data_IF_492604093851
#
_entry.id   IF_492604093851
#
_cell.length_a   1.000
_cell.length_b   1.000
_cell.length_c   1.000
_cell.angle_alpha   90.00
_cell.angle_beta   90.00
_cell.angle_gamma   90.00
#
_symmetry.space_group_name_H-M   'P 1'
#
loop_
_entity.id
_entity.type
_entity.pdbx_description
1 polymer ?
#
# COMPACT_ATOMS: atom_id res chain seq x y z
N UNK A 1 -14.72 0.06 -32.71
CA UNK A 1 -14.90 0.61 -33.81
C UNK A 1 -13.88 2.03 -33.74
N UNK A 2 -12.67 2.29 -33.15
CA UNK A 2 -12.29 3.07 -33.44
C UNK A 2 -10.94 3.74 -34.77
N UNK A 3 -10.52 2.16 -34.66
CA UNK A 3 -9.54 2.58 -36.02
C UNK A 3 -10.32 3.13 -37.50
N UNK A 4 -11.52 2.75 -37.53
CA UNK A 4 -12.01 2.82 -38.89
C UNK A 4 -12.76 4.39 -39.38
N UNK A 5 -13.21 5.11 -37.81
CA UNK A 5 -13.67 7.26 -38.09
C UNK A 5 -11.89 7.56 -38.61
N UNK A 6 -10.94 7.26 -37.71
CA UNK A 6 -9.75 8.53 -37.95
C UNK A 6 -9.44 7.96 -39.34
N UNK A 7 -9.02 6.16 -39.66
CA UNK A 7 -8.49 5.81 -40.85
C UNK A 7 -9.73 6.38 -41.98
N UNK A 8 -10.99 6.83 -42.10
CA UNK A 8 -11.86 7.17 -43.13
C UNK A 8 -11.39 8.42 -43.31
N UNK A 9 -11.51 9.32 -42.39
CA UNK A 9 -11.10 10.56 -42.28
C UNK A 9 -9.48 10.88 -42.99
N UNK A 10 -8.73 10.29 -42.54
CA UNK A 10 -7.50 10.14 -43.21
C UNK A 10 -7.31 9.86 -44.58
N UNK A 11 -8.08 9.18 -44.72
CA UNK A 11 -8.27 8.82 -46.80
C UNK A 11 -9.11 9.75 -47.04
N UNK A 12 -10.39 10.77 -46.83
CA UNK A 12 -11.14 11.40 -47.20
C UNK A 12 -9.95 12.98 -47.60
N UNK A 13 -9.13 13.15 -46.70
CA UNK A 13 -8.09 14.17 -46.90
C UNK A 13 -6.69 13.92 -47.89
N UNK A 14 -6.34 12.15 -48.10
CA UNK A 14 -5.46 12.00 -48.77
C UNK A 14 -6.05 11.95 -50.26
N UNK A 15 -7.08 11.99 -50.55
CA UNK A 15 -7.79 11.99 -51.77
C UNK A 15 -8.08 13.79 -52.17
N UNK A 16 -8.48 14.75 -51.22
CA UNK A 16 -8.62 15.96 -51.93
C UNK A 16 -7.49 16.34 -51.71
N UNK A 17 -6.11 15.86 -51.39
CA UNK A 17 -4.85 16.58 -51.59
C UNK A 17 -4.16 16.22 -52.83
N UNK A 18 -4.18 14.77 -53.21
CA UNK A 18 -4.32 13.64 -54.28
C UNK A 18 -4.76 15.16 -55.29
N UNK A 19 -5.98 14.98 -55.34
CA UNK A 19 -7.08 15.71 -56.34
C UNK A 19 -5.96 17.32 -56.63
N UNK A 20 -6.08 18.24 -55.32
CA UNK A 20 -5.55 18.78 -55.73
C UNK A 20 -4.06 18.99 -56.38
N UNK A 21 -3.14 18.11 -56.16
CA UNK A 21 -1.80 17.88 -56.59
C UNK A 21 -2.10 17.24 -58.30
N UNK A 22 -2.88 17.09 -58.45
CA UNK A 22 -3.28 16.08 -60.08
C UNK A 22 -3.82 17.42 -60.80
N UNK A 23 -5.20 18.70 -60.13
CA UNK A 23 -5.28 19.69 -60.82
C UNK A 23 -4.02 20.89 -61.23
N UNK A 24 -2.86 20.58 -60.25
CA UNK A 24 -1.59 21.15 -60.38
C UNK A 24 -1.32 20.45 -61.44
N UNK A 25 -0.40 19.54 -61.61
CA UNK A 25 0.12 18.52 -62.34
C UNK A 25 -0.42 19.00 -63.80
N UNK A 26 -1.93 18.81 -64.25
CA UNK A 26 -2.74 18.80 -65.29
C UNK A 26 -2.52 20.39 -65.88
N UNK A 27 -2.49 21.25 -64.46
CA UNK A 27 -2.19 22.49 -65.11
C UNK A 27 -1.14 22.77 -65.79
N UNK A 28 0.17 22.11 -65.07
CA UNK A 28 1.64 22.28 -65.72
C UNK A 28 1.82 21.46 -66.76
N UNK A 29 0.89 20.80 -67.68
CA UNK A 29 0.77 20.40 -68.91
C UNK A 29 0.38 21.25 -69.82
N UNK A 30 -0.39 22.28 -69.65
CA UNK A 30 -1.28 23.34 -70.91
C UNK A 30 0.14 24.22 -70.88
N UNK A 31 0.57 23.54 -72.32
CA UNK A 31 1.23 24.66 -72.88
C UNK A 31 0.53 25.73 -73.83
N UNK A 32 0.45 26.77 -73.50
CA UNK A 32 -0.51 27.95 -74.05
C UNK A 32 0.29 28.94 -75.35
N UNK A 33 0.38 29.43 -75.97
CA UNK A 33 1.08 30.08 -76.82
C UNK A 33 1.10 31.50 -76.86
N UNK A 34 -0.14 31.84 -76.28
CA UNK A 34 -0.70 33.56 -76.34
C UNK A 34 -0.61 33.83 -74.85
N UNK A 35 0.27 35.18 -74.70
CA UNK A 35 0.71 35.79 -73.50
C UNK A 35 -0.32 36.16 -72.78
N UNK A 36 -1.38 36.64 -73.18
CA UNK A 36 -2.85 36.56 -72.20
C UNK A 36 -3.11 35.29 -71.61
N UNK A 37 -2.93 34.45 -72.23
CA UNK A 37 -3.21 32.82 -71.51
C UNK A 37 -1.88 32.49 -70.64
N UNK A 38 -0.57 32.82 -70.83
CA UNK A 38 0.02 32.55 -70.09
C UNK A 38 0.23 32.94 -68.80
N UNK A 39 -0.31 34.88 -68.85
CA UNK A 39 -0.68 35.69 -67.76
C UNK A 39 -1.46 34.73 -66.78
N UNK A 40 -2.67 34.45 -67.03
CA UNK A 40 -3.90 33.69 -66.30
C UNK A 40 -3.82 32.11 -66.42
N UNK A 41 -2.75 31.59 -66.59
CA UNK A 41 -2.28 30.21 -66.06
C UNK A 41 -1.34 30.53 -64.82
N UNK A 42 -0.75 31.55 -64.94
CA UNK A 42 -0.13 32.14 -63.75
C UNK A 42 -0.73 32.41 -62.46
N UNK A 43 -2.01 32.84 -62.65
CA UNK A 43 -2.85 33.61 -61.59
C UNK A 43 -3.37 32.11 -60.95
N UNK A 44 -4.00 31.02 -61.63
CA UNK A 44 -4.30 30.46 -61.48
C UNK A 44 -3.39 29.29 -60.42
N UNK A 45 -2.68 29.19 -61.28
CA UNK A 45 -1.31 28.58 -60.41
C UNK A 45 -0.92 29.10 -59.33
N UNK A 46 -0.95 30.35 -58.88
CA UNK A 46 -0.39 31.12 -57.54
C UNK A 46 -2.08 30.95 -56.81
N UNK A 47 -3.03 30.87 -57.33
CA UNK A 47 -4.18 30.67 -56.80
C UNK A 47 -4.09 28.83 -55.96
N UNK A 48 -3.95 28.52 -56.62
CA UNK A 48 -3.88 26.85 -55.94
C UNK A 48 -2.58 25.83 -55.43
N UNK A 49 -1.56 26.93 -55.54
CA UNK A 49 -0.51 27.19 -54.39
C UNK A 49 -1.06 27.78 -53.14
N UNK A 50 -1.52 28.52 -53.29
CA UNK A 50 -1.68 29.25 -52.08
C UNK A 50 -3.14 28.51 -51.07
N UNK A 51 -4.04 27.90 -52.13
CA UNK A 51 -4.93 26.91 -51.27
C UNK A 51 -4.25 25.73 -50.80
N UNK A 52 -3.26 24.89 -51.82
CA UNK A 52 -2.50 23.89 -51.24
C UNK A 52 -1.89 24.19 -49.62
N UNK A 53 -1.20 25.51 -49.73
CA UNK A 53 -0.55 25.84 -48.45
C UNK A 53 -1.56 26.12 -47.33
N UNK A 54 -2.62 26.56 -47.62
CA UNK A 54 -3.88 26.93 -46.57
C UNK A 54 -4.39 25.65 -45.87
N UNK A 55 -4.44 24.78 -47.12
CA UNK A 55 -5.10 23.51 -46.70
C UNK A 55 -4.01 22.65 -46.12
N UNK A 56 -2.96 22.45 -45.90
CA UNK A 56 -1.91 21.76 -45.15
C UNK A 56 -1.63 22.57 -44.03
N UNK A 57 -1.52 23.83 -43.55
CA UNK A 57 -1.83 24.33 -42.62
C UNK A 57 -2.71 24.43 -41.60
N UNK A 58 -4.18 24.13 -42.34
CA UNK A 58 -5.30 23.80 -41.77
C UNK A 58 -5.30 21.94 -40.62
N UNK A 59 -4.82 21.34 -41.73
CA UNK A 59 -4.36 20.05 -41.72
C UNK A 59 -3.56 19.75 -40.60
N UNK A 60 -2.59 20.31 -40.33
CA UNK A 60 -1.68 20.35 -39.46
C UNK A 60 -2.15 20.60 -38.21
N UNK A 61 -2.60 21.91 -38.07
CA UNK A 61 -3.51 22.36 -36.91
C UNK A 61 -4.58 21.64 -36.39
N UNK A 62 -4.96 20.57 -36.83
CA UNK A 62 -6.64 19.65 -36.92
C UNK A 62 -5.61 18.55 -36.79
N UNK A 63 -4.65 17.94 -37.04
CA UNK A 63 -4.05 16.50 -36.45
C UNK A 63 -3.66 16.85 -34.88
N UNK A 64 -2.97 17.87 -35.05
CA UNK A 64 -2.56 18.25 -33.54
C UNK A 64 -3.35 18.41 -32.62
N UNK A 65 -4.71 19.34 -32.54
CA UNK A 65 -5.10 19.71 -31.47
C UNK A 65 -6.79 19.25 -31.25
N UNK A 66 -7.12 18.12 -32.40
CA UNK A 66 -8.33 17.52 -32.71
C UNK A 66 -8.34 16.22 -31.82
N UNK A 67 -8.83 15.69 -30.48
CA UNK A 67 -9.06 14.63 -29.48
C UNK A 67 -10.21 13.71 -30.39
N UNK A 68 -9.49 13.32 -31.62
CA UNK A 68 -10.65 11.97 -31.95
C UNK A 68 -10.87 10.95 -31.27
N UNK A 69 -10.08 10.84 -30.17
CA UNK A 69 -10.14 9.83 -29.37
C UNK A 69 -11.27 9.24 -28.41
N UNK A 70 -11.63 10.58 -27.91
CA UNK A 70 -12.22 10.43 -26.91
C UNK A 70 -13.42 11.44 -27.26
N UNK A 71 -14.94 10.42 -27.59
CA UNK A 71 -16.18 11.27 -26.94
C UNK A 71 -16.80 11.40 -25.71
N UNK A 72 -16.51 12.88 -26.15
CA UNK A 72 -17.38 13.63 -24.65
C UNK A 72 -18.16 14.37 -24.39
N UNK A 73 -19.36 13.32 -23.67
CA UNK A 73 -20.80 13.87 -23.38
C UNK A 73 -20.79 14.63 -22.15
N UNK A 74 -21.85 15.85 -22.14
CA UNK A 74 -22.17 16.51 -21.06
C UNK A 74 -23.64 16.62 -20.49
N UNK A 75 -24.22 16.30 -19.48
CA UNK A 75 -25.04 16.44 -19.11
C UNK A 75 -25.34 17.61 -18.01
N UNK A 76 -26.58 18.14 -19.10
CA UNK A 76 -26.80 19.84 -18.09
C UNK A 76 -28.67 19.32 -17.70
N UNK A 77 -29.10 20.04 -16.40
CA UNK A 77 -30.43 19.94 -15.72
C UNK A 77 -30.94 20.06 -14.94
N UNK A 78 -31.15 20.33 -13.97
CA UNK A 78 -31.85 20.81 -12.74
C UNK A 78 -31.54 19.68 -11.50
N UNK A 79 -31.74 19.50 -10.49
CA UNK A 79 -31.69 18.83 -9.68
C UNK A 79 -32.72 17.67 -9.83
N UNK A 80 -32.69 16.20 -9.79
CA UNK A 80 -33.58 15.24 -9.90
C UNK A 80 -34.09 15.26 -11.13
N UNK A 81 -33.50 15.52 -12.00
CA UNK A 81 -33.70 15.64 -13.45
C UNK A 81 -33.57 14.22 -14.61
N UNK A 82 -33.00 13.34 -13.54
CA UNK A 82 -32.65 11.96 -13.93
C UNK A 82 -31.59 12.03 -14.32
N UNK A 83 -30.64 12.69 -14.32
CA UNK A 83 -29.42 13.05 -14.89
C UNK A 83 -28.13 11.74 -14.80
N UNK A 84 -27.84 11.41 -13.30
CA UNK A 84 -27.77 10.19 -12.79
C UNK A 84 -28.25 9.13 -13.33
N UNK A 85 -29.84 8.45 -13.69
CA UNK A 85 -29.90 7.48 -14.30
C UNK A 85 -29.77 7.27 -15.43
N UNK A 86 -29.55 8.16 -16.63
CA UNK A 86 -29.43 8.52 -17.91
C UNK A 86 -27.52 8.33 -17.96
N UNK A 87 -26.88 8.84 -16.81
CA UNK A 87 -25.42 8.54 -17.65
C UNK A 87 -25.00 6.65 -16.48
N UNK A 88 -26.32 6.27 -15.47
CA UNK A 88 -25.62 4.96 -15.42
C UNK A 88 -26.46 4.49 -15.86
N UNK A 89 -27.28 4.36 -16.98
CA UNK A 89 -27.99 3.34 -17.62
C UNK A 89 -27.07 3.41 -19.23
N UNK A 90 -26.59 4.82 -19.65
CA UNK A 90 -25.42 4.21 -20.43
C UNK A 90 -23.97 3.45 -19.94
N UNK A 91 -24.07 3.27 -18.79
CA UNK A 91 -22.83 2.89 -18.05
C UNK A 91 -22.69 1.27 -18.34
N UNK A 92 -24.27 1.00 -17.69
CA UNK A 92 -24.67 -0.29 -18.38
C UNK A 92 -24.72 -0.89 -19.77
N UNK A 93 -25.26 0.07 -20.46
CA UNK A 93 -25.55 -0.66 -21.84
C UNK A 93 -24.08 -0.72 -22.39
N UNK A 94 -23.24 0.12 -22.18
CA UNK A 94 -21.57 -0.18 -22.65
C UNK A 94 -20.69 -1.06 -22.21
N UNK A 95 -21.71 -1.66 -20.87
CA UNK A 95 -21.10 -2.41 -19.97
C UNK A 95 -19.37 -2.06 -19.57
N UNK A 96 -19.21 -0.45 -18.96
CA UNK A 96 -18.18 -0.03 -18.85
C UNK A 96 -17.17 -1.14 -17.91
N UNK A 97 -16.51 -2.22 -18.60
CA UNK A 97 -15.37 -2.70 -18.18
C UNK A 97 -14.66 -2.48 -17.13
N UNK A 98 -13.80 -0.94 -17.72
CA UNK A 98 -12.63 -0.52 -16.80
C UNK A 98 -13.27 -0.28 -15.24
N UNK A 99 -14.76 0.19 -15.37
CA UNK A 99 -15.47 0.87 -13.82
C UNK A 99 -15.27 -0.45 -12.89
N UNK A 100 -16.06 -1.64 -13.96
CA UNK A 100 -15.84 -2.74 -13.02
C UNK A 100 -14.56 -3.53 -12.60
N UNK A 101 -13.82 -3.47 -13.42
CA UNK A 101 -12.17 -3.93 -12.97
C UNK A 101 -11.70 -2.83 -11.62
N UNK A 102 -12.17 -1.86 -11.53
CA UNK A 102 -11.18 -0.86 -10.88
C UNK A 102 -12.28 -1.33 -9.28
N UNK A 103 -13.63 -1.40 -9.17
CA UNK A 103 -14.07 -1.91 -8.24
C UNK A 103 -13.74 -3.16 -7.69
N UNK A 104 -13.53 -4.16 -8.68
CA UNK A 104 -13.12 -5.22 -8.13
C UNK A 104 -11.98 -5.28 -7.72
N UNK A 105 -11.09 -4.38 -8.20
CA UNK A 105 -9.83 -4.17 -7.36
C UNK A 105 -9.94 -3.52 -6.13
N UNK A 106 -10.42 -2.86 -6.50
CA UNK A 106 -10.58 -1.96 -4.67
C UNK A 106 -11.15 -2.76 -3.62
N UNK A 107 -11.87 -3.44 -4.07
CA UNK A 107 -12.74 -4.88 -3.30
C UNK A 107 -11.81 -5.68 -2.93
N UNK A 108 -10.51 -6.24 -4.09
CA UNK A 108 -9.57 -7.12 -3.16
C UNK A 108 -8.48 -6.41 -2.41
N UNK A 109 -7.93 -5.11 -2.91
CA UNK A 109 -7.28 -4.57 -1.88
C UNK A 109 -8.16 -4.21 -0.31
N UNK A 110 -8.98 -4.24 -0.58
CA UNK A 110 -9.53 -3.63 1.15
C UNK A 110 -9.47 -5.03 2.02
N UNK A 111 -9.98 -6.14 1.13
CA UNK A 111 -9.98 -7.43 1.75
C UNK A 111 -8.55 -7.55 2.05
N UNK A 112 -7.37 -7.45 1.62
CA UNK A 112 -5.83 -7.56 1.61
C UNK A 112 -5.75 -6.51 3.09
N UNK A 113 -6.04 -5.24 2.36
CA UNK A 113 -5.73 -4.70 4.33
C UNK A 113 -6.30 -4.78 5.63
N UNK A 114 -7.54 -5.57 5.55
CA UNK A 114 -8.44 -6.00 6.50
C UNK A 114 -7.80 -6.94 6.87
N UNK A 115 -7.74 -8.30 6.13
CA UNK A 115 -6.37 -9.29 6.43
C UNK A 115 -5.08 -8.97 6.66
N UNK A 116 -4.66 -7.95 6.63
CA UNK A 116 -2.86 -7.91 7.29
C UNK A 116 -3.22 -6.93 8.51
N UNK A 117 -3.83 -6.43 8.91
CA UNK A 117 -4.46 -5.53 9.91
C UNK A 117 -4.63 -6.76 11.38
N UNK A 118 -5.46 -7.52 10.49
CA UNK A 118 -6.06 -8.65 11.85
C UNK A 118 -4.60 -9.35 11.74
N UNK A 119 -4.01 -9.69 11.19
CA UNK A 119 -2.79 -10.54 11.27
C UNK A 119 -1.44 -10.07 12.25
N UNK A 120 -1.34 -8.71 12.09
CA UNK A 120 -0.48 -8.07 12.69
C UNK A 120 -1.31 -7.42 14.36
N UNK A 121 -2.48 -7.76 14.40
CA UNK A 121 -3.48 -7.77 16.21
C UNK A 121 -3.14 -8.92 16.43
N UNK A 122 -2.74 -9.80 16.03
CA UNK A 122 -2.76 -11.95 16.40
C UNK A 122 -1.39 -11.38 16.70
N UNK A 123 -0.18 -10.87 16.29
CA UNK A 123 0.73 -10.99 16.53
C UNK A 123 1.30 -10.07 17.32
N UNK A 124 0.60 -8.93 17.87
CA UNK A 124 0.84 -8.14 18.67
C UNK A 124 0.32 -9.19 20.00
N UNK A 125 -0.82 -9.61 20.04
CA UNK A 125 -1.23 -10.06 21.30
C UNK A 125 -0.27 -11.71 21.24
N UNK A 126 -0.19 -12.38 20.48
CA UNK A 126 0.50 -13.65 20.93
C UNK A 126 1.93 -12.62 21.45
N UNK A 127 2.62 -12.24 20.73
CA UNK A 127 3.78 -11.05 21.77
C UNK A 127 3.41 -11.22 23.35
N UNK A 128 2.21 -10.42 23.79
CA UNK A 128 1.90 -9.48 24.61
C UNK A 128 1.73 -10.81 24.99
N UNK A 129 1.33 -12.28 25.18
CA UNK A 129 1.10 -13.30 25.43
C UNK A 129 2.41 -13.63 25.82
N UNK A 130 3.22 -13.82 25.06
CA UNK A 130 4.53 -14.54 25.32
C UNK A 130 5.38 -13.58 26.40
N UNK A 131 5.33 -12.58 26.12
CA UNK A 131 5.58 -11.20 27.67
C UNK A 131 5.84 -11.73 28.89
N UNK A 132 3.81 -12.25 29.25
CA UNK A 132 3.10 -12.07 30.30
C UNK A 132 3.79 -13.58 30.75
N UNK A 133 3.78 -14.46 30.10
CA UNK A 133 4.20 -15.66 30.14
C UNK A 133 5.66 -15.84 30.92
N UNK A 134 6.63 -14.97 30.39
CA UNK A 134 7.91 -15.02 30.57
C UNK A 134 7.95 -13.95 32.25
N UNK A 135 7.31 -13.26 32.20
CA UNK A 135 7.11 -12.28 33.70
C UNK A 135 6.49 -13.55 34.74
N UNK A 136 5.90 -13.96 34.55
CA UNK A 136 4.90 -15.09 35.14
C UNK A 136 5.89 -16.09 35.64
N UNK A 137 6.64 -16.18 35.02
CA UNK A 137 7.77 -17.37 35.45
C UNK A 137 8.83 -17.26 36.04
N UNK A 138 9.36 -16.15 35.60
CA UNK A 138 10.54 -15.47 36.50
C UNK A 138 10.15 -15.14 37.73
N UNK A 139 9.03 -14.83 37.68
CA UNK A 139 8.17 -14.27 39.05
C UNK A 139 8.30 -15.41 40.20
N UNK A 140 7.92 -16.69 39.53
CA UNK A 140 8.10 -17.45 40.37
C UNK A 140 9.25 -18.27 40.60
N UNK A 141 9.86 -18.20 39.62
CA UNK A 141 11.55 -18.19 40.26
C UNK A 141 12.47 -18.27 41.45
N UNK A 142 11.20 -16.29 41.29
CA UNK A 142 12.05 -15.35 42.38
C UNK A 142 11.03 -16.44 43.92
N UNK A 143 10.15 -16.34 43.47
CA UNK A 143 9.33 -17.18 44.84
C UNK A 143 9.77 -18.59 45.57
N UNK A 144 10.27 -19.22 44.42
CA UNK A 144 11.10 -20.16 44.71
C UNK A 144 12.35 -20.31 45.11
N UNK A 145 12.94 -19.62 45.01
CA UNK A 145 14.27 -18.95 45.26
C UNK A 145 14.44 -18.03 47.15
N UNK A 146 13.36 -16.85 47.25
CA UNK A 146 12.96 -16.66 48.56
C UNK A 146 12.25 -18.17 48.97
N UNK A 147 11.55 -19.18 48.95
CA UNK A 147 11.44 -20.05 49.71
C UNK A 147 12.62 -20.83 50.41
N UNK A 148 13.41 -21.30 49.26
CA UNK A 148 14.50 -21.91 49.61
C UNK A 148 16.11 -21.37 50.44
N UNK A 149 15.38 -19.65 50.62
CA UNK A 149 16.51 -18.89 51.29
C UNK A 149 16.06 -19.02 53.25
N UNK A 150 14.26 -19.16 53.29
CA UNK A 150 13.75 -18.89 54.25
C UNK A 150 13.85 -20.33 55.24
N UNK A 151 13.92 -21.28 54.19
CA UNK A 151 14.30 -22.72 54.36
C UNK A 151 16.01 -22.91 55.26
N UNK A 152 16.72 -22.32 54.14
CA UNK A 152 18.05 -22.16 54.74
C UNK A 152 18.35 -21.41 56.11
N UNK A 153 17.48 -20.48 56.16
CA UNK A 153 17.93 -19.54 57.21
C UNK A 153 17.75 -20.09 58.54
N UNK A 154 16.34 -20.91 58.41
CA UNK A 154 15.72 -21.42 59.83
C UNK A 154 16.51 -22.64 59.84
N UNK A 155 17.57 -23.17 59.02
CA UNK A 155 18.16 -24.45 59.40
C UNK A 155 19.53 -23.87 60.18
N UNK A 156 19.66 -22.80 60.07
CA UNK A 156 21.02 -21.96 60.47
C UNK A 156 20.46 -21.68 61.68
N UNK A 157 19.34 -20.62 62.03
CA UNK A 157 18.85 -20.14 63.22
C UNK A 157 18.80 -21.71 64.38
N UNK A 158 18.38 -22.72 64.05
CA UNK A 158 18.41 -24.16 64.82
C UNK A 158 19.30 -24.72 65.06
N UNK A 159 20.64 -24.51 63.99
CA UNK A 159 21.77 -24.93 64.04
C UNK A 159 22.37 -24.01 65.26
N UNK A 160 22.25 -22.82 65.42
CA UNK A 160 22.81 -21.72 66.22
C UNK A 160 22.56 -22.10 67.52
N UNK A 161 21.06 -22.15 67.75
CA UNK A 161 20.82 -22.23 69.09
C UNK A 161 20.83 -23.56 69.61
N UNK A 162 21.35 -24.96 69.18
CA UNK A 162 21.13 -26.30 69.24
C UNK A 162 22.95 -26.41 69.46
N UNK A 163 24.22 -25.34 68.90
CA UNK A 163 24.95 -25.31 69.31
C UNK A 163 25.39 -24.77 70.32
N UNK A 164 24.53 -23.51 70.79
CA UNK A 164 24.50 -22.86 72.15
C UNK A 164 24.18 -23.45 73.57
N UNK A 165 23.09 -24.50 73.06
CA UNK A 165 22.24 -25.29 73.92
C UNK A 165 23.73 -26.56 74.68
N UNK A 166 23.93 -26.88 73.39
CA UNK A 166 24.84 -28.08 73.58
C UNK A 166 25.99 -27.67 74.70
N UNK A 167 26.68 -26.07 74.36
CA UNK A 167 27.74 -25.81 74.94
C UNK A 167 27.28 -25.25 76.33
N UNK A 168 26.34 -24.58 76.48
CA UNK A 168 25.77 -24.88 77.85
C UNK A 168 25.23 -26.33 78.85
N UNK A 169 25.18 -26.87 78.10
CA UNK A 169 24.63 -28.52 79.05
C UNK A 169 26.06 -29.53 79.00
N UNK A 170 27.12 -28.98 78.23
CA UNK A 170 28.68 -29.55 78.04
C UNK A 170 29.26 -28.90 79.60
N UNK A 171 29.16 -28.01 79.48
CA UNK A 171 29.71 -26.60 80.65
C UNK A 171 28.78 -27.02 81.98
N UNK A 172 27.78 -27.18 81.54
CA UNK A 172 26.90 -27.49 83.12
C UNK A 172 27.35 -29.34 84.16
N UNK A 173 27.22 -29.91 82.92
CA UNK A 173 27.33 -31.33 82.95
C UNK A 173 29.03 -31.19 83.88
N UNK A 174 30.39 -30.54 83.26
CA UNK A 174 31.45 -30.23 83.81
C UNK A 174 31.98 -29.76 85.44
N UNK A 175 30.54 -28.42 85.87
CA UNK A 175 30.62 -27.76 86.91
C UNK A 175 29.81 -28.95 87.72
N UNK A 176 28.57 -29.53 87.34
CA UNK A 176 28.19 -30.57 88.58
C UNK A 176 28.73 -31.83 88.82
N UNK A 177 29.64 -32.74 87.98
CA UNK A 177 30.76 -32.97 88.03
C UNK A 177 31.84 -33.15 88.83
N UNK A 178 32.28 -31.57 88.90
CA UNK A 178 33.02 -31.12 89.91
C UNK A 178 32.69 -31.03 91.31
N UNK A 179 31.50 -30.52 91.21
CA UNK A 179 30.39 -30.30 92.83
C UNK A 179 30.52 -31.84 93.39
N UNK A 180 30.01 -32.83 92.78
CA UNK A 180 29.67 -34.09 93.37
C UNK A 180 30.91 -34.57 93.71
N UNK A 181 32.05 -34.59 92.92
CA UNK A 181 33.00 -35.24 93.32
C UNK A 181 34.01 -34.19 94.76
N UNK A 182 33.65 -33.20 94.91
CA UNK A 182 33.63 -32.28 96.19
C UNK A 182 32.93 -32.78 97.69
N UNK A 183 31.65 -33.18 97.17
CA UNK A 183 30.67 -33.61 98.21
C UNK A 183 31.17 -34.73 98.76
N UNK A 184 31.42 -35.92 97.80
CA UNK A 184 32.10 -37.44 98.18
C UNK A 184 32.99 -37.18 99.15
N UNK A 185 33.64 -36.27 99.12
CA UNK A 185 35.04 -36.12 99.65
C UNK A 185 34.90 -35.84 100.75
N UNK A 186 33.66 -34.74 101.12
CA UNK A 186 33.69 -34.22 102.82
C UNK A 186 32.56 -34.72 103.78
N UNK A 187 31.76 -36.43 103.50
CA UNK A 187 30.90 -37.28 104.15
C UNK A 187 31.48 -38.34 104.15
N UNK A 188 33.46 -38.81 104.14
CA UNK A 188 33.62 -39.78 104.06
C UNK A 188 34.92 -39.57 105.52
N UNK A 189 34.78 -38.87 106.69
CA UNK A 189 35.96 -38.38 107.11
C UNK A 189 34.99 -38.40 109.03
#
# INVERSE_FOLDING_TARGET
MTASSKQHFNQLYSDVSSSLASAMREMEALNVDHEDGKQEIGKIRQQLSQIQDRFNDELNFLEKHAEWDKFTMAFFGETNAGKSTVIESLRILFNEDLRRQQLEQNARNLQQAEQALSAQADEIRAGMGAVYTAYASEIAGLQQSIASLRQIAEQESSARIRRRAWLSAVGGALLGAAAAAGAWLLVGA
#
